data_IF_292398612461
#
_entry.id   IF_292398612461
#
_cell.length_a   1.000
_cell.length_b   1.000
_cell.length_c   1.000
_cell.angle_alpha   90.00
_cell.angle_beta   90.00
_cell.angle_gamma   90.00
#
_symmetry.space_group_name_H-M   'P 1'
#
loop_
_entity.id
_entity.type
_entity.pdbx_description
1 polymer ?
#
# COMPACT_ATOMS: atom_id res chain seq x y z
N UNK A 1 5.24 85.97 -21.92
CA UNK A 1 3.96 84.96 -21.11
C UNK A 1 4.31 83.38 -21.49
N UNK A 2 5.12 82.70 -21.12
CA UNK A 2 5.87 81.30 -21.73
C UNK A 2 4.83 80.60 -20.48
N UNK A 3 4.49 79.88 -22.18
CA UNK A 3 3.35 78.35 -21.51
C UNK A 3 4.58 77.30 -21.14
N UNK A 4 4.19 76.32 -20.12
CA UNK A 4 5.41 75.10 -20.35
C UNK A 4 4.60 73.93 -20.20
N UNK A 5 4.71 73.35 -20.98
CA UNK A 5 3.68 72.25 -21.48
C UNK A 5 5.12 70.83 -20.55
N UNK A 6 3.66 70.22 -19.69
CA UNK A 6 4.03 69.57 -18.62
C UNK A 6 3.60 67.90 -19.49
N UNK A 7 4.49 67.33 -20.10
CA UNK A 7 4.57 65.45 -20.41
C UNK A 7 4.60 64.69 -19.66
N UNK A 8 3.20 64.36 -19.24
CA UNK A 8 3.15 62.95 -18.40
C UNK A 8 3.43 61.71 -18.91
N UNK A 9 4.59 60.94 -18.55
CA UNK A 9 5.04 60.20 -18.81
C UNK A 9 3.93 58.89 -18.38
N UNK A 10 3.15 57.99 -18.83
CA UNK A 10 2.08 57.08 -18.30
C UNK A 10 3.40 55.68 -18.48
N UNK A 11 3.38 55.38 -17.87
CA UNK A 11 4.81 53.17 -17.81
C UNK A 11 3.39 52.47 -17.32
N UNK A 12 3.34 52.08 -19.00
CA UNK A 12 2.04 50.76 -18.53
C UNK A 12 3.25 49.43 -18.23
N UNK A 13 2.90 49.25 -16.98
CA UNK A 13 3.78 48.31 -16.38
C UNK A 13 2.88 46.86 -16.89
N UNK A 14 3.17 46.07 -17.75
CA UNK A 14 2.85 44.97 -18.11
C UNK A 14 3.32 43.71 -16.84
N UNK A 15 2.03 43.55 -16.87
CA UNK A 15 2.18 42.56 -15.62
C UNK A 15 2.16 40.82 -16.46
N UNK A 16 3.42 40.41 -16.59
CA UNK A 16 3.41 39.06 -16.58
C UNK A 16 2.85 37.96 -16.20
N UNK A 17 2.01 37.08 -16.72
CA UNK A 17 1.27 36.30 -15.69
C UNK A 17 1.59 34.91 -16.05
N UNK A 18 2.98 34.65 -15.47
CA UNK A 18 3.40 33.22 -15.79
C UNK A 18 2.40 32.19 -15.49
N UNK A 19 2.46 31.52 -16.65
CA UNK A 19 1.51 30.06 -16.46
C UNK A 19 2.00 29.33 -15.24
N UNK A 20 1.54 29.24 -14.19
CA UNK A 20 1.52 28.14 -13.32
C UNK A 20 1.33 27.01 -13.96
N UNK A 21 2.38 26.10 -14.37
CA UNK A 21 2.59 24.67 -15.06
C UNK A 21 2.06 23.32 -13.43
N UNK A 22 0.54 23.02 -14.03
CA UNK A 22 0.00 22.63 -12.51
C UNK A 22 0.31 21.21 -12.94
N UNK A 23 1.17 20.62 -11.47
CA UNK A 23 1.77 19.08 -12.00
C UNK A 23 0.52 18.41 -11.99
N UNK A 24 0.76 17.54 -12.94
CA UNK A 24 -0.06 16.26 -13.51
C UNK A 24 0.07 15.30 -12.12
N UNK A 25 -0.83 15.52 -11.56
CA UNK A 25 -0.92 13.92 -11.35
C UNK A 25 -1.27 12.50 -11.35
N UNK A 26 -1.36 12.12 -10.69
CA UNK A 26 -0.84 10.51 -11.03
C UNK A 26 -2.91 10.11 -11.84
N UNK A 27 -2.48 9.70 -13.27
CA UNK A 27 -3.84 9.61 -14.04
C UNK A 27 -4.09 8.26 -13.83
N UNK A 28 -3.77 7.18 -13.11
CA UNK A 28 -4.69 6.01 -13.26
C UNK A 28 -4.93 6.31 -11.59
N UNK A 29 -6.23 5.73 -11.36
CA UNK A 29 -6.79 5.40 -10.62
C UNK A 29 -7.65 4.04 -10.01
N UNK A 30 -7.63 3.33 -9.14
CA UNK A 30 -7.86 2.06 -9.14
C UNK A 30 -8.81 1.90 -8.02
N UNK A 31 -10.03 1.20 -7.80
CA UNK A 31 -10.98 0.96 -6.66
C UNK A 31 -11.45 -0.23 -6.36
N UNK A 32 -11.56 -0.68 -5.30
CA UNK A 32 -11.09 -0.61 -4.17
C UNK A 32 -9.31 -0.89 -4.11
N UNK A 33 -9.16 -0.58 -3.10
CA UNK A 33 -7.69 -0.60 -2.59
C UNK A 33 -7.83 -2.01 -1.50
N UNK A 34 -8.24 -2.55 -1.27
CA UNK A 34 -8.86 -3.61 -0.84
C UNK A 34 -9.71 -4.20 -1.17
N UNK A 35 -9.57 -6.17 -1.59
CA UNK A 35 -10.62 -7.03 -2.00
C UNK A 35 -10.49 -7.92 -1.20
N UNK A 36 -12.04 -8.05 -0.92
CA UNK A 36 -12.59 -8.99 0.41
C UNK A 36 -13.68 -9.98 -0.26
N UNK A 37 -13.59 -11.67 -0.17
CA UNK A 37 -14.43 -11.99 -1.29
C UNK A 37 -14.90 -13.19 -0.14
N UNK A 38 -15.62 -12.95 1.13
CA UNK A 38 -16.33 -14.01 1.64
C UNK A 38 -16.71 -15.16 1.30
N UNK A 39 -16.25 -16.40 1.44
CA UNK A 39 -16.94 -17.81 0.82
C UNK A 39 -18.09 -18.24 0.94
N UNK A 40 -19.17 -18.25 -0.01
CA UNK A 40 -18.70 -19.55 -0.77
C UNK A 40 -18.32 -18.67 -1.89
N UNK A 41 -18.61 -17.33 -1.79
CA UNK A 41 -18.14 -16.20 -3.15
C UNK A 41 -16.53 -16.78 -3.52
N UNK A 42 -16.77 -16.54 -4.95
CA UNK A 42 -15.38 -16.57 -5.84
C UNK A 42 -15.01 -15.63 -6.82
N UNK A 43 -15.22 -14.57 -6.67
CA UNK A 43 -15.21 -13.20 -7.84
C UNK A 43 -15.38 -12.19 -6.69
N UNK A 44 -14.85 -11.51 -7.57
CA UNK A 44 -14.85 -10.33 -7.40
C UNK A 44 -14.56 -9.02 -8.74
N UNK A 45 -14.92 -7.56 -8.39
CA UNK A 45 -14.38 -6.69 -9.49
C UNK A 45 -13.39 -5.57 -9.11
N UNK A 46 -12.47 -4.91 -9.80
CA UNK A 46 -12.04 -3.94 -9.49
C UNK A 46 -12.32 -2.97 -10.90
N UNK A 47 -11.89 -2.03 -10.29
CA UNK A 47 -12.37 -0.61 -11.27
C UNK A 47 -10.74 -0.22 -11.72
N UNK A 48 -10.33 0.34 -12.90
CA UNK A 48 -9.13 1.32 -13.21
C UNK A 48 -10.18 2.27 -13.88
N UNK A 49 -9.34 3.44 -13.92
CA UNK A 49 -9.84 4.66 -14.14
C UNK A 49 -9.04 5.51 -14.64
N UNK A 50 -8.46 5.83 -16.32
CA UNK A 50 -7.32 7.03 -16.53
C UNK A 50 -7.92 8.20 -16.13
N UNK A 51 -7.34 9.30 -15.37
CA UNK A 51 -7.88 10.84 -15.34
C UNK A 51 -7.13 11.93 -16.21
N UNK A 52 -5.91 11.13 -16.71
CA UNK A 52 -5.02 11.66 -17.44
C UNK A 52 -5.41 12.06 -19.20
N UNK A 53 -5.26 12.56 -19.20
CA UNK A 53 -5.69 13.54 -20.82
C UNK A 53 -5.56 12.61 -21.85
N UNK A 54 -3.98 11.76 -21.53
CA UNK A 54 -3.91 10.85 -22.56
C UNK A 54 -3.94 9.36 -22.81
N UNK A 55 -4.39 8.11 -23.58
CA UNK A 55 -4.20 6.72 -23.02
C UNK A 55 -3.18 6.62 -22.57
N UNK A 56 -3.44 5.47 -21.42
CA UNK A 56 -2.27 4.85 -20.92
C UNK A 56 -2.38 3.08 -20.96
N UNK A 57 -1.34 2.53 -20.92
CA UNK A 57 -1.21 1.07 -21.16
C UNK A 57 -1.39 0.66 -19.48
N UNK A 58 -2.15 -0.28 -18.75
CA UNK A 58 -1.72 -0.97 -17.39
C UNK A 58 -1.61 -2.50 -17.78
N UNK A 59 -0.79 -3.13 -16.96
CA UNK A 59 -0.36 -3.95 -17.04
C UNK A 59 -0.98 -5.03 -15.67
N UNK A 60 -1.99 -5.89 -15.47
CA UNK A 60 -2.29 -6.72 -14.46
C UNK A 60 -2.14 -8.23 -13.85
N UNK A 61 -1.37 -8.52 -13.33
CA UNK A 61 -1.06 -10.00 -12.62
C UNK A 61 -1.23 -9.75 -11.18
N UNK A 62 -1.55 -10.94 -10.75
CA UNK A 62 -2.00 -11.68 -9.21
C UNK A 62 -0.76 -12.53 -9.21
N UNK A 63 -0.36 -12.28 -7.70
CA UNK A 63 0.20 -13.54 -7.47
C UNK A 63 -0.45 -13.74 -5.84
N UNK A 64 0.30 -15.01 -5.30
CA UNK A 64 -0.09 -15.37 -4.14
C UNK A 64 1.30 -14.89 -3.27
N UNK A 65 0.20 -14.39 -2.15
CA UNK A 65 0.64 -13.88 -0.67
C UNK A 65 0.88 -15.07 0.00
N UNK A 66 2.48 -14.64 0.67
CA UNK A 66 2.65 -15.47 1.99
C UNK A 66 3.93 -14.75 2.30
N UNK A 67 4.34 -15.14 3.86
CA UNK A 67 5.08 -14.48 4.74
C UNK A 67 6.03 -15.95 5.06
N UNK A 68 7.29 -15.29 4.99
CA UNK A 68 7.99 -16.63 4.86
C UNK A 68 9.56 -15.37 5.39
N UNK A 69 10.37 -15.74 7.02
CA UNK A 69 11.32 -15.31 7.72
C UNK A 69 10.88 -14.16 7.98
N UNK A 70 9.90 -13.86 8.01
CA UNK A 70 9.78 -12.14 8.70
C UNK A 70 9.11 -11.13 7.84
N UNK A 71 8.82 -12.08 6.59
CA UNK A 71 9.05 -11.01 5.46
C UNK A 71 7.56 -11.13 4.15
N UNK A 72 7.06 -10.57 3.53
CA UNK A 72 6.43 -10.91 2.34
C UNK A 72 6.57 -11.35 1.02
N UNK A 73 6.68 -12.32 0.49
CA UNK A 73 6.77 -13.14 -0.42
C UNK A 73 5.64 -13.22 -1.97
N UNK A 74 6.15 -12.80 -2.71
CA UNK A 74 5.24 -12.86 -3.96
C UNK A 74 5.19 -14.19 -4.40
N UNK A 75 4.77 -15.08 -4.91
CA UNK A 75 4.90 -16.28 -6.17
C UNK A 75 3.60 -16.07 -7.05
N UNK A 76 4.38 -16.65 -8.48
CA UNK A 76 3.10 -16.95 -9.28
C UNK A 76 1.95 -17.99 -9.06
N UNK A 77 0.69 -17.86 -9.76
CA UNK A 77 0.00 -18.57 -9.23
C UNK A 77 -0.77 -19.14 -10.39
N UNK A 78 -2.16 -19.98 -10.34
CA UNK A 78 -2.97 -20.43 -10.56
C UNK A 78 -3.72 -20.45 -10.09
N UNK A 79 -4.22 -20.51 -9.46
CA UNK A 79 -5.36 -20.70 -7.82
C UNK A 79 -6.60 -19.46 -8.49
N UNK A 80 -5.83 -18.23 -8.75
CA UNK A 80 -6.46 -17.02 -8.40
C UNK A 80 -6.62 -16.24 -10.45
N UNK A 81 -7.19 -15.98 -10.92
CA UNK A 81 -6.86 -15.36 -12.35
C UNK A 81 -7.25 -13.91 -12.40
N UNK A 82 -6.42 -13.17 -13.25
CA UNK A 82 -7.41 -11.56 -12.90
C UNK A 82 -7.09 -11.58 -14.46
N UNK A 83 -8.20 -10.42 -15.02
CA UNK A 83 -8.51 -10.58 -16.27
C UNK A 83 -9.24 -9.00 -16.85
N UNK A 84 -8.94 -8.11 -17.58
CA UNK A 84 -7.72 -8.63 -18.81
C UNK A 84 -6.32 -8.98 -18.03
N UNK A 85 -5.24 -9.31 -18.45
CA UNK A 85 -3.78 -8.93 -18.03
C UNK A 85 -3.02 -7.84 -18.59
N UNK A 86 -3.66 -7.13 -19.55
CA UNK A 86 -3.50 -5.98 -20.05
C UNK A 86 -4.57 -5.10 -20.82
N UNK A 87 -4.41 -3.70 -20.56
CA UNK A 87 -6.02 -2.79 -20.41
C UNK A 87 -4.98 -1.76 -21.47
N UNK A 88 -5.36 -1.00 -22.58
CA UNK A 88 -5.47 -0.02 -23.09
C UNK A 88 -6.36 0.62 -22.31
N UNK A 89 -6.15 1.96 -21.46
CA UNK A 89 -6.96 2.94 -20.65
C UNK A 89 -7.22 3.97 -21.38
N UNK A 90 -8.44 4.61 -21.98
CA UNK A 90 -8.91 5.76 -22.39
C UNK A 90 -9.27 7.01 -21.56
N UNK A 91 -8.69 8.07 -21.49
CA UNK A 91 -8.99 9.26 -21.28
C UNK A 91 -10.86 9.28 -20.54
N UNK A 92 -10.56 9.65 -18.98
CA UNK A 92 -12.01 9.10 -18.20
C UNK A 92 -12.51 8.23 -18.53
N UNK A 93 -12.55 7.03 -19.00
CA UNK A 93 -13.29 5.83 -18.44
C UNK A 93 -12.90 4.51 -17.74
N UNK A 94 -14.31 4.09 -17.10
CA UNK A 94 -13.93 3.14 -16.53
C UNK A 94 -13.10 1.94 -16.91
N UNK A 95 -13.10 0.76 -16.65
CA UNK A 95 -12.36 -0.49 -17.02
C UNK A 95 -12.71 -1.23 -15.68
N UNK A 96 -13.29 -2.57 -16.23
CA UNK A 96 -13.44 -3.04 -15.24
C UNK A 96 -12.37 -4.69 -14.84
N UNK A 97 -11.81 -4.87 -13.96
CA UNK A 97 -10.92 -6.19 -14.04
C UNK A 97 -11.72 -7.08 -12.61
N UNK A 98 -11.73 -8.56 -14.04
CA UNK A 98 -12.64 -9.66 -12.93
C UNK A 98 -11.34 -10.31 -12.38
N UNK A 99 -11.58 -10.70 -11.05
CA UNK A 99 -10.81 -11.05 -9.81
C UNK A 99 -11.43 -12.90 -10.14
N UNK A 100 -11.28 -13.87 -10.04
CA UNK A 100 -11.72 -15.51 -10.35
C UNK A 100 -10.97 -16.10 -9.21
N UNK A 101 -11.17 -16.74 -8.36
CA UNK A 101 -10.72 -18.03 -7.48
C UNK A 101 -10.61 -19.05 -8.45
N UNK A 102 -9.79 -19.51 -9.65
CA UNK A 102 -10.18 -20.99 -9.89
C UNK A 102 -9.96 -22.45 -9.20
N UNK A 103 -9.53 -22.65 -8.24
CA UNK A 103 -9.64 -23.94 -7.26
C UNK A 103 -10.89 -24.10 -6.96
N UNK A 104 -11.17 -25.43 -7.24
CA UNK A 104 -12.21 -25.96 -6.91
C UNK A 104 -12.55 -26.61 -5.76
N UNK A 105 -11.49 -26.56 -4.72
CA UNK A 105 -11.82 -27.12 -3.38
C UNK A 105 -12.45 -25.98 -2.41
N UNK A 106 -13.09 -26.09 -1.58
CA UNK A 106 -13.49 -24.91 -0.86
C UNK A 106 -12.60 -24.34 -0.14
N UNK A 107 -12.59 -22.98 0.33
CA UNK A 107 -11.52 -22.48 1.25
C UNK A 107 -11.88 -23.04 2.78
N UNK A 108 -10.52 -23.59 3.55
CA UNK A 108 -10.89 -23.78 4.88
C UNK A 108 -10.36 -22.78 5.84
N UNK A 109 -9.75 -22.14 5.02
CA UNK A 109 -8.80 -21.03 5.87
C UNK A 109 -8.68 -19.87 4.55
N UNK A 110 -8.43 -18.49 5.36
CA UNK A 110 -7.89 -17.31 4.63
C UNK A 110 -6.86 -17.61 3.64
N UNK A 111 -7.27 -17.28 2.07
CA UNK A 111 -6.22 -17.12 1.14
C UNK A 111 -6.16 -15.87 0.67
N UNK A 112 -4.62 -15.55 0.98
CA UNK A 112 -3.97 -14.52 0.32
C UNK A 112 -3.55 -14.17 -0.98
N UNK A 113 -3.51 -13.05 -1.38
CA UNK A 113 -2.99 -12.85 -2.84
C UNK A 113 -2.65 -10.76 -2.92
N UNK A 114 -1.66 -11.12 -3.95
CA UNK A 114 -1.44 -9.56 -4.43
C UNK A 114 -1.84 -9.40 -5.92
N UNK A 115 -2.70 -8.24 -5.82
CA UNK A 115 -3.14 -7.57 -7.38
C UNK A 115 -2.02 -6.62 -7.65
N UNK A 116 -1.45 -6.64 -8.37
CA UNK A 116 -0.12 -5.91 -9.15
C UNK A 116 -0.88 -5.74 -10.29
N UNK A 117 -1.34 -3.47 -10.02
CA UNK A 117 -1.86 -2.70 -11.26
C UNK A 117 -0.43 -2.10 -11.73
N UNK A 118 0.25 -1.97 -12.63
CA UNK A 118 1.16 -1.51 -13.24
C UNK A 118 1.10 -0.46 -14.53
N UNK A 119 1.23 0.31 -14.62
CA UNK A 119 1.28 1.41 -15.77
C UNK A 119 2.28 1.24 -16.22
N UNK A 120 2.44 1.00 -17.39
CA UNK A 120 3.31 0.66 -18.49
C UNK A 120 3.95 1.98 -19.17
N UNK A 121 5.32 2.62 -19.25
CA UNK A 121 5.64 3.60 -19.80
C UNK A 121 5.36 3.95 -21.18
N UNK A 122 4.71 4.52 -21.01
CA UNK A 122 4.51 4.82 -23.03
C UNK A 122 6.11 5.37 -23.67
N UNK A 123 5.92 5.76 -25.28
CA UNK A 123 6.91 5.78 -26.05
C UNK A 123 7.68 7.08 -25.53
N UNK A 124 9.16 7.00 -25.07
CA UNK A 124 9.97 7.84 -24.73
C UNK A 124 9.67 9.22 -25.38
N UNK A 125 9.75 10.57 -25.21
CA UNK A 125 9.06 11.36 -25.14
C UNK A 125 10.68 11.77 -25.75
N UNK A 126 11.32 11.76 -26.53
CA UNK A 126 12.93 12.12 -26.99
C UNK A 126 13.24 13.73 -26.33
N UNK A 127 12.17 14.01 -25.75
CA UNK A 127 12.74 15.57 -24.57
C UNK A 127 14.12 15.45 -23.12
N UNK A 128 15.17 15.88 -23.83
CA UNK A 128 16.21 15.86 -22.58
C UNK A 128 15.36 16.62 -21.31
N UNK A 129 15.75 15.79 -20.24
CA UNK A 129 15.20 16.28 -18.84
C UNK A 129 13.93 15.43 -18.58
N UNK A 130 13.02 15.01 -19.22
CA UNK A 130 11.63 14.69 -18.43
C UNK A 130 11.81 13.33 -17.53
N UNK A 131 11.38 13.47 -16.82
CA UNK A 131 11.06 12.12 -15.69
C UNK A 131 9.81 11.89 -16.17
N UNK A 132 9.63 10.18 -16.59
CA UNK A 132 8.61 9.40 -16.43
C UNK A 132 8.29 8.46 -15.26
N UNK A 133 7.62 9.50 -14.17
CA UNK A 133 6.80 8.20 -12.83
C UNK A 133 6.09 7.11 -13.68
N UNK A 134 5.96 6.51 -13.83
CA UNK A 134 5.07 4.92 -13.88
C UNK A 134 4.37 4.44 -12.29
N UNK A 135 3.29 4.58 -12.21
CA UNK A 135 2.77 3.71 -11.04
C UNK A 135 2.69 2.86 -11.03
N UNK A 136 2.67 1.89 -9.87
CA UNK A 136 2.19 -0.03 -9.00
C UNK A 136 1.64 0.52 -8.11
N UNK A 137 0.38 -0.40 -8.57
CA UNK A 137 -0.46 -0.64 -7.30
C UNK A 137 -0.34 -1.47 -6.89
N UNK A 138 -0.19 -2.44 -5.61
CA UNK A 138 -0.45 -3.58 -4.97
C UNK A 138 -1.64 -4.00 -4.27
N UNK A 139 -2.30 -4.19 -4.56
CA UNK A 139 -3.71 -4.55 -3.91
C UNK A 139 -3.71 -5.31 -3.37
N UNK A 140 -4.24 -6.05 -2.12
CA UNK A 140 -4.55 -7.56 -0.99
C UNK A 140 -6.01 -7.59 -1.83
N UNK A 141 -5.66 -9.03 -2.14
CA UNK A 141 -7.32 -10.07 -2.42
C UNK A 141 -7.02 -10.71 -1.19
N UNK A 142 -7.97 -11.05 -1.03
CA UNK A 142 -8.42 -12.24 -0.07
C UNK A 142 -9.70 -12.73 -0.01
N UNK A 143 -9.33 -14.18 0.08
CA UNK A 143 -10.58 -15.06 0.24
C UNK A 143 -10.87 -15.50 1.72
N UNK A 144 -11.73 -15.03 2.09
CA UNK A 144 -12.44 -15.26 3.70
C UNK A 144 -13.19 -16.17 3.94
N UNK A 145 -12.82 -17.15 4.89
CA UNK A 145 -13.95 -18.00 5.40
C UNK A 145 -14.38 -17.70 6.82
N UNK A 146 -16.11 -17.76 6.97
CA UNK A 146 -17.04 -16.89 8.25
C UNK A 146 -16.31 -18.14 8.93
N UNK A 147 -16.15 -17.07 10.47
CA UNK A 147 -15.78 -17.88 11.46
C UNK A 147 -14.37 -18.09 11.70
N UNK A 148 -13.31 -17.80 10.78
CA UNK A 148 -12.14 -17.51 11.19
C UNK A 148 -11.42 -16.31 11.99
N UNK A 149 -10.88 -16.20 12.72
CA UNK A 149 -10.11 -15.29 13.56
C UNK A 149 -7.96 -15.41 13.55
N UNK A 150 -7.70 -14.34 13.47
CA UNK A 150 -6.65 -13.92 14.19
C UNK A 150 -6.10 -14.33 15.26
N UNK A 151 -4.95 -15.30 15.88
CA UNK A 151 -4.41 -15.01 17.01
C UNK A 151 -3.22 -14.48 17.27
N UNK A 152 -2.68 -13.53 17.43
CA UNK A 152 -1.54 -13.15 17.31
C UNK A 152 -0.59 -13.57 18.69
N UNK A 153 0.73 -13.43 18.89
CA UNK A 153 1.67 -13.61 19.22
C UNK A 153 2.93 -12.56 19.22
N UNK A 154 3.59 -12.59 20.36
CA UNK A 154 4.45 -10.94 19.83
C UNK A 154 5.95 -11.50 20.94
N UNK A 155 7.27 -11.38 19.60
CA UNK A 155 8.68 -11.54 20.29
C UNK A 155 9.09 -10.17 20.34
N UNK A 156 10.09 -9.95 21.11
CA UNK A 156 11.11 -8.98 21.01
C UNK A 156 12.48 -9.53 20.43
N UNK A 157 13.37 -9.62 19.85
CA UNK A 157 14.14 -9.91 19.03
C UNK A 157 15.67 -9.02 18.60
N UNK A 158 16.79 -9.21 18.66
CA UNK A 158 17.69 -9.09 18.18
C UNK A 158 18.04 -9.76 16.91
N UNK A 159 18.11 -8.59 15.62
CA UNK A 159 18.77 -9.26 14.67
C UNK A 159 19.59 -7.94 13.87
N UNK A 160 21.18 -8.65 13.75
CA UNK A 160 21.81 -7.89 13.23
C UNK A 160 22.12 -6.34 13.98
N UNK A 161 22.32 -6.52 15.32
CA UNK A 161 22.37 -5.34 16.34
C UNK A 161 21.37 -4.80 16.23
N UNK A 162 19.82 -5.23 15.89
CA UNK A 162 19.00 -4.00 15.78
C UNK A 162 17.49 -4.76 16.37
N UNK A 163 16.63 -4.13 16.99
CA UNK A 163 15.71 -4.72 17.91
C UNK A 163 14.35 -4.91 16.78
N UNK A 164 13.64 -5.90 16.53
CA UNK A 164 12.67 -6.42 15.77
C UNK A 164 11.54 -7.08 16.66
N UNK A 165 10.44 -6.39 16.54
CA UNK A 165 9.20 -6.92 16.86
C UNK A 165 8.91 -8.20 15.65
N UNK A 166 8.77 -9.34 16.26
CA UNK A 166 8.36 -10.50 15.33
C UNK A 166 6.80 -10.69 15.74
N UNK A 167 6.07 -10.59 15.57
CA UNK A 167 4.40 -10.75 15.14
C UNK A 167 4.01 -12.21 14.87
N UNK A 168 3.66 -12.84 15.53
CA UNK A 168 3.22 -14.74 14.95
C UNK A 168 1.57 -14.38 15.13
N UNK A 169 0.62 -14.97 14.07
CA UNK A 169 -0.50 -15.10 13.93
C UNK A 169 -0.56 -16.44 13.55
N UNK A 170 -0.75 -17.07 14.68
CA UNK A 170 -1.61 -19.02 14.83
C UNK A 170 -2.20 -19.23 14.74
N UNK A 171 -3.54 -17.68 13.74
CA UNK A 171 -5.02 -18.09 13.60
C UNK A 171 -5.16 -18.24 11.64
N UNK A 172 -6.10 -18.74 11.63
CA UNK A 172 -6.63 -19.03 9.81
C UNK A 172 -6.91 -17.96 9.30
N UNK A 173 -6.93 -16.70 9.80
CA UNK A 173 -7.55 -14.90 9.05
C UNK A 173 -6.37 -13.80 9.17
N UNK A 174 -5.67 -13.43 8.81
CA UNK A 174 -4.96 -12.19 9.08
C UNK A 174 -5.34 -11.07 9.79
N UNK A 175 -4.07 -10.66 10.43
CA UNK A 175 -4.76 -9.38 11.03
C UNK A 175 -4.07 -8.02 10.20
N UNK A 176 -4.45 -7.00 10.28
CA UNK A 176 -4.32 -5.35 9.64
C UNK A 176 -3.71 -5.16 10.91
N UNK A 177 -2.39 -4.76 10.55
CA UNK A 177 -1.68 -3.42 11.85
C UNK A 177 -2.05 -1.83 11.33
N UNK A 178 -2.32 -1.09 12.14
CA UNK A 178 -2.37 0.90 11.63
C UNK A 178 -2.05 1.11 12.49
N UNK A 179 -1.17 2.13 12.57
CA UNK A 179 -1.09 3.29 14.16
C UNK A 179 -0.28 1.67 14.39
N UNK A 180 0.73 1.16 14.49
CA UNK A 180 1.02 0.08 15.43
C UNK A 180 1.92 1.26 16.56
N UNK A 181 2.07 0.96 17.80
CA UNK A 181 2.84 1.36 18.66
C UNK A 181 3.39 0.09 19.79
N UNK A 182 4.33 -0.24 20.13
CA UNK A 182 4.79 -0.91 20.94
C UNK A 182 5.26 0.11 22.17
N UNK A 183 4.86 -0.04 23.40
CA UNK A 183 5.62 0.18 24.87
C UNK A 183 6.45 -0.30 25.64
N UNK A 184 7.37 0.01 25.96
CA UNK A 184 8.43 -0.88 27.12
C UNK A 184 7.86 -0.40 28.64
N UNK A 185 8.61 -1.52 29.41
CA UNK A 185 8.29 -1.87 30.73
C UNK A 185 8.80 0.17 31.42
N UNK A 186 9.96 0.76 30.93
CA UNK A 186 10.40 2.18 31.24
C UNK A 186 9.41 3.63 30.44
N UNK A 187 8.48 3.37 29.54
CA UNK A 187 8.07 4.62 29.15
C UNK A 187 8.42 4.48 27.71
N UNK A 188 9.44 3.97 27.15
CA UNK A 188 10.22 4.05 26.06
C UNK A 188 8.70 3.45 24.67
N UNK A 189 9.14 4.43 23.91
CA UNK A 189 7.69 4.22 22.20
C UNK A 189 8.47 3.77 21.30
N UNK A 190 8.23 2.47 20.70
CA UNK A 190 8.52 2.35 19.28
C UNK A 190 7.39 2.65 18.47
N UNK A 191 6.64 3.77 17.63
CA UNK A 191 6.13 4.31 16.79
C UNK A 191 6.56 3.72 15.44
N UNK A 192 5.31 3.13 14.29
CA UNK A 192 5.82 2.18 13.59
C UNK A 192 5.28 3.28 12.28
N UNK A 193 4.44 4.57 12.52
CA UNK A 193 3.74 5.27 12.38
C UNK A 193 2.01 5.51 11.70
N UNK A 194 2.02 6.40 11.31
CA UNK A 194 0.40 6.68 11.60
C UNK A 194 -0.42 6.06 10.44
N UNK A 195 0.01 5.75 9.50
CA UNK A 195 -0.89 4.62 8.44
C UNK A 195 -0.81 2.99 9.02
N UNK A 196 -0.55 2.49 7.52
CA UNK A 196 -0.01 0.82 7.85
C UNK A 196 0.93 0.24 7.96
N UNK A 197 1.02 -0.40 9.53
CA UNK A 197 2.31 -0.98 9.28
C UNK A 197 2.51 -2.57 8.80
N UNK A 198 1.47 -3.13 8.41
CA UNK A 198 1.39 -4.10 7.64
C UNK A 198 0.39 -4.83 7.82
N UNK A 199 0.34 -6.42 7.67
CA UNK A 199 -0.51 -7.36 7.91
C UNK A 199 0.52 -8.35 8.41
N UNK A 200 -0.25 -9.45 9.36
CA UNK A 200 0.16 -10.95 9.56
C UNK A 200 -0.47 -11.99 9.32
N UNK A 201 -0.09 -12.23 7.92
CA UNK A 201 -1.62 -13.66 7.94
C UNK A 201 -1.64 -14.71 8.35
N UNK A 202 -2.41 -15.51 8.17
CA UNK A 202 -2.98 -16.55 9.08
C UNK A 202 -1.98 -17.50 8.82
N UNK A 203 -0.83 -17.95 10.06
CA UNK A 203 0.41 -19.14 9.90
C UNK A 203 1.04 -18.53 9.07
N UNK A 204 1.66 -17.52 10.13
CA UNK A 204 2.59 -16.73 9.37
C UNK A 204 3.33 -15.78 10.52
N UNK A 205 4.78 -15.49 10.36
CA UNK A 205 5.26 -14.30 11.15
C UNK A 205 5.97 -13.63 10.29
N UNK A 206 5.72 -11.73 10.78
CA UNK A 206 6.07 -10.99 9.54
C UNK A 206 7.00 -10.09 11.06
N UNK A 207 8.13 -9.98 10.66
CA UNK A 207 9.35 -9.13 11.44
C UNK A 207 8.78 -7.37 11.27
N UNK A 208 9.04 -6.52 12.39
CA UNK A 208 8.75 -5.03 12.64
C UNK A 208 10.21 -4.65 12.34
N UNK A 209 10.81 -4.19 12.47
CA UNK A 209 12.23 -3.28 12.30
C UNK A 209 11.83 -2.12 13.15
N UNK A 210 11.97 -2.07 14.75
CA UNK A 210 12.17 -0.90 15.39
C UNK A 210 12.70 -0.17 14.92
N UNK A 211 12.08 1.58 14.64
CA UNK A 211 12.74 2.49 14.18
C UNK A 211 13.68 3.47 15.13
N UNK A 212 14.65 3.42 14.16
CA UNK A 212 16.27 4.14 14.85
C UNK A 212 15.78 5.99 15.93
N UNK A 213 14.53 5.88 15.54
CA UNK A 213 13.65 7.10 16.72
C UNK A 213 13.01 6.63 17.83
N UNK A 214 12.96 5.26 17.93
CA UNK A 214 12.62 5.16 19.46
C UNK A 214 14.33 4.44 20.46
N UNK A 215 15.00 5.39 20.91
CA UNK A 215 16.14 5.63 21.39
C UNK A 215 15.55 4.62 23.15
N UNK A 216 16.70 3.94 23.19
CA UNK A 216 16.95 3.31 24.61
C UNK A 216 15.60 2.06 24.45
N UNK A 217 14.86 2.10 23.77
CA UNK A 217 13.61 0.94 23.31
C UNK A 217 14.36 -1.00 23.52
N UNK A 218 13.32 -1.60 24.54
CA UNK A 218 13.23 -2.33 24.45
C UNK A 218 14.19 -2.97 26.03
N UNK A 219 13.94 -2.18 26.76
CA UNK A 219 14.16 -2.79 28.60
C UNK A 219 12.72 -2.65 29.09
N UNK A 220 12.48 -4.40 29.84
CA UNK A 220 11.40 -4.37 30.62
C UNK A 220 9.94 -5.08 29.48
N UNK A 221 9.01 -5.10 30.59
CA UNK A 221 7.52 -5.64 29.64
C UNK A 221 7.03 -4.96 28.55
N UNK A 222 6.74 -5.78 27.25
CA UNK A 222 6.63 -4.70 25.92
C UNK A 222 5.09 -4.76 25.87
N UNK A 223 4.41 -3.71 25.45
CA UNK A 223 3.17 -4.05 25.10
C UNK A 223 2.68 -3.64 23.94
N UNK A 224 2.15 -3.89 22.84
CA UNK A 224 1.62 -3.70 21.45
C UNK A 224 0.37 -3.26 21.19
N UNK A 225 0.11 -1.85 20.94
CA UNK A 225 -1.26 -1.41 20.75
C UNK A 225 -1.41 -0.76 19.24
N UNK A 226 -2.29 -1.06 18.57
CA UNK A 226 -2.91 -0.49 16.96
C UNK A 226 -4.30 0.14 17.27
N UNK A 227 -4.74 0.40 16.20
CA UNK A 227 -5.61 1.07 15.73
C UNK A 227 -7.07 0.01 15.79
N UNK A 228 -6.22 -1.35 15.88
CA UNK A 228 -7.55 -2.55 16.10
C UNK A 228 -7.50 -2.68 17.89
N UNK A 229 -6.82 -1.59 18.80
CA UNK A 229 -6.70 -2.22 20.28
C UNK A 229 -5.66 -2.31 20.84
N UNK A 230 -5.58 -3.04 22.21
CA UNK A 230 -4.42 -3.83 22.71
C UNK A 230 -4.46 -5.07 22.27
N UNK A 231 -3.08 -4.98 21.72
CA UNK A 231 -2.80 -6.27 21.14
C UNK A 231 -2.02 -7.24 21.51
N UNK A 232 -2.29 -6.78 23.16
CA UNK A 232 -1.36 -8.00 23.99
C UNK A 232 0.10 -8.04 24.77
N UNK A 233 0.35 -8.47 25.52
CA UNK A 233 1.82 -8.61 25.81
C UNK A 233 3.26 -8.73 25.38
N UNK A 234 4.13 -8.29 24.61
CA UNK A 234 5.13 -9.19 24.07
C UNK A 234 6.16 -9.92 24.98
N UNK A 235 6.32 -10.74 24.74
CA UNK A 235 7.31 -12.06 25.04
C UNK A 235 8.82 -11.58 24.90
N UNK A 236 9.81 -11.27 25.59
CA UNK A 236 10.61 -11.05 25.65
C UNK A 236 11.80 -12.42 25.58
N UNK A 237 12.35 -12.56 24.78
CA UNK A 237 13.22 -14.11 24.95
C UNK A 237 14.67 -13.48 25.05
N UNK A 238 15.21 -13.93 25.90
CA UNK A 238 16.51 -13.46 26.55
C UNK A 238 17.58 -13.98 25.26
#
# INVERSE_FOLDING_TARGET
MSIKSCLVRVSLTALFVSPCAMPQAASLQVAPVLVEVPAPGATATLKLRNEGAKPLDAQIRIFQWTQVDGADVLTPTTDVAASPPLASLQPNTDYTVRIVRTRKDPAVKEEAYRLLVDELPGPASGRPASVNIALRYSIPVFFTVPGTAPKLSWELVQRANRPVIVATNSGDRRIRLSKLKVTDGKGGVANFGEGLAGYVLGHSTMDFIVPASAKGFGAGGLAAISAQGDLGPISTKP
#
